data_IF_621617666378
#
_entry.id   IF_621617666378
#
_cell.length_a   1.000
_cell.length_b   1.000
_cell.length_c   1.000
_cell.angle_alpha   90.00
_cell.angle_beta   90.00
_cell.angle_gamma   90.00
#
_symmetry.space_group_name_H-M   'P 1'
#
loop_
_entity.id
_entity.type
_entity.pdbx_description
1 polymer ?
#
# COMPACT_ATOMS: atom_id res chain seq x y z
N UNK A 1 -38.16 -18.97 14.52
CA UNK A 1 -37.36 -17.45 14.77
C UNK A 1 -36.76 -17.53 16.18
N UNK A 2 -35.47 -17.37 16.25
CA UNK A 2 -34.85 -17.32 17.56
C UNK A 2 -33.65 -18.05 18.04
N UNK A 3 -33.25 -19.00 17.56
CA UNK A 3 -32.08 -20.02 17.83
C UNK A 3 -30.46 -19.08 17.62
N UNK A 4 -30.81 -18.45 16.49
CA UNK A 4 -29.00 -17.31 16.65
C UNK A 4 -28.20 -17.25 17.97
N UNK A 5 -29.01 -16.51 18.80
CA UNK A 5 -28.60 -15.59 20.23
C UNK A 5 -28.47 -16.90 21.23
N UNK A 6 -29.41 -17.47 21.09
CA UNK A 6 -28.96 -18.99 22.65
C UNK A 6 -27.77 -19.80 21.68
N UNK A 7 -27.74 -20.21 20.32
CA UNK A 7 -26.22 -20.66 19.97
C UNK A 7 -25.14 -20.10 20.28
N UNK A 8 -25.43 -18.92 19.91
CA UNK A 8 -23.76 -18.00 20.44
C UNK A 8 -23.60 -17.85 22.40
N UNK A 9 -24.80 -17.73 22.95
CA UNK A 9 -24.70 -18.13 24.47
C UNK A 9 -24.17 -19.25 24.93
N UNK A 10 -24.27 -20.56 24.06
CA UNK A 10 -24.15 -22.24 24.41
C UNK A 10 -22.57 -21.86 24.27
N UNK A 11 -22.14 -21.43 22.60
CA UNK A 11 -21.17 -21.45 22.53
C UNK A 11 -19.82 -20.49 23.06
N UNK A 12 -20.56 -19.38 23.58
CA UNK A 12 -19.71 -18.53 24.22
C UNK A 12 -18.80 -19.02 25.55
N UNK A 13 -19.58 -19.76 25.87
CA UNK A 13 -18.43 -20.72 27.61
C UNK A 13 -17.16 -21.17 26.62
N UNK A 14 -17.52 -21.67 25.90
CA UNK A 14 -16.14 -22.43 24.89
C UNK A 14 -15.20 -21.63 24.50
N UNK A 15 -15.91 -20.23 23.72
CA UNK A 15 -14.89 -19.57 23.33
C UNK A 15 -14.04 -18.71 24.37
N UNK A 16 -15.24 -18.66 25.64
CA UNK A 16 -14.40 -17.85 26.92
C UNK A 16 -13.00 -18.62 27.00
N UNK A 17 -13.06 -19.92 27.51
CA UNK A 17 -12.28 -20.77 27.80
C UNK A 17 -11.31 -21.20 27.08
N UNK A 18 -10.68 -20.72 25.66
CA UNK A 18 -10.46 -21.08 24.56
C UNK A 18 -9.72 -19.76 24.64
N UNK A 19 -10.20 -18.37 24.56
CA UNK A 19 -9.92 -17.28 24.52
C UNK A 19 -8.94 -16.82 26.09
N UNK A 20 -9.28 -17.61 27.56
CA UNK A 20 -8.89 -17.53 28.84
C UNK A 20 -7.45 -18.15 28.38
N UNK A 21 -7.50 -18.90 28.11
CA UNK A 21 -6.14 -20.15 28.02
C UNK A 21 -5.05 -19.41 26.69
N UNK A 22 -5.63 -19.04 26.02
CA UNK A 22 -4.47 -17.99 25.05
C UNK A 22 -3.91 -17.09 25.66
N UNK A 23 -4.93 -16.07 26.33
CA UNK A 23 -4.29 -15.03 26.85
C UNK A 23 -3.24 -15.44 27.80
N UNK A 24 -3.83 -16.33 28.80
CA UNK A 24 -2.94 -16.64 30.17
C UNK A 24 -1.74 -17.00 29.28
N UNK A 25 -1.06 -17.83 28.32
CA UNK A 25 -0.55 -18.49 27.83
C UNK A 25 0.49 -16.84 26.94
N UNK A 26 -0.46 -16.26 26.26
CA UNK A 26 0.37 -15.07 25.74
C UNK A 26 0.47 -13.63 26.75
N UNK A 27 0.34 -13.99 27.97
CA UNK A 27 0.96 -13.29 28.85
C UNK A 27 2.34 -12.64 28.99
N UNK A 28 3.43 -14.26 28.86
CA UNK A 28 4.32 -14.00 29.06
C UNK A 28 5.03 -13.13 27.51
N UNK A 29 5.00 -13.58 26.52
CA UNK A 29 5.40 -13.20 25.38
C UNK A 29 5.12 -11.33 25.42
N UNK A 30 3.85 -11.06 25.40
CA UNK A 30 3.37 -10.08 25.43
C UNK A 30 4.06 -9.55 26.13
N UNK A 31 4.42 -9.64 27.67
CA UNK A 31 5.39 -8.94 28.46
C UNK A 31 7.13 -8.71 27.93
N UNK A 32 7.22 -9.67 27.42
CA UNK A 32 8.53 -9.67 26.76
C UNK A 32 8.60 -8.29 25.43
N UNK A 33 7.49 -8.86 24.83
CA UNK A 33 7.84 -7.74 23.27
C UNK A 33 7.35 -6.70 23.82
N UNK A 34 6.82 -6.07 24.97
CA UNK A 34 6.56 -4.80 25.70
C UNK A 34 7.68 -4.06 26.11
N UNK A 35 8.67 -5.28 26.81
CA UNK A 35 10.03 -4.65 27.69
C UNK A 35 10.47 -4.02 26.87
N UNK A 36 10.88 -5.28 25.75
CA UNK A 36 11.82 -4.83 24.07
C UNK A 36 11.31 -3.02 23.57
N UNK A 37 10.08 -3.11 23.64
CA UNK A 37 9.48 -1.67 22.65
C UNK A 37 9.73 -0.66 24.14
N UNK A 38 9.54 -1.25 25.30
CA UNK A 38 9.97 -0.07 26.68
C UNK A 38 11.31 0.25 26.32
N UNK A 39 12.48 -0.71 26.87
CA UNK A 39 13.78 -0.43 26.37
C UNK A 39 14.47 0.47 24.74
N UNK A 40 13.31 0.46 24.06
CA UNK A 40 13.82 1.02 22.57
C UNK A 40 13.77 1.87 22.88
N UNK A 41 12.39 2.99 23.62
CA UNK A 41 12.19 3.62 23.73
C UNK A 41 12.72 5.01 24.54
N UNK A 42 13.15 6.02 24.08
CA UNK A 42 14.04 6.93 24.43
C UNK A 42 13.30 8.05 26.21
N UNK A 43 14.08 7.70 27.05
CA UNK A 43 13.08 8.47 28.13
C UNK A 43 11.93 9.56 28.56
N UNK A 44 12.37 10.40 27.79
CA UNK A 44 11.72 11.50 27.35
C UNK A 44 10.43 11.38 27.01
N UNK A 45 10.36 10.42 25.93
CA UNK A 45 9.12 9.55 25.19
C UNK A 45 8.74 9.40 26.34
N UNK A 46 8.89 8.00 27.41
CA UNK A 46 8.27 7.27 28.65
C UNK A 46 7.41 8.22 29.10
N UNK A 47 8.01 9.36 29.62
CA UNK A 47 7.57 9.91 30.59
C UNK A 47 6.11 11.22 29.76
N UNK A 48 6.64 11.44 28.41
CA UNK A 48 5.11 12.36 27.96
C UNK A 48 4.22 11.25 27.82
N UNK A 49 4.68 10.00 26.96
CA UNK A 49 3.62 9.16 27.07
C UNK A 49 2.63 8.78 28.24
N UNK A 50 3.51 8.25 29.98
CA UNK A 50 2.47 8.19 30.98
C UNK A 50 1.70 9.39 31.16
N UNK A 51 2.64 10.93 31.16
CA UNK A 51 1.26 11.57 31.30
C UNK A 51 0.12 11.52 30.63
N UNK A 52 0.46 11.79 29.03
CA UNK A 52 -1.04 11.38 28.32
C UNK A 52 -1.63 10.19 28.92
N UNK A 53 -1.83 9.34 29.01
CA UNK A 53 -2.02 8.08 29.22
C UNK A 53 -3.18 8.71 30.77
N UNK A 54 -2.22 8.96 32.03
CA UNK A 54 -3.07 9.34 32.90
C UNK A 54 -3.86 10.57 32.58
N UNK A 55 -3.85 11.66 31.71
CA UNK A 55 -4.89 12.60 31.38
C UNK A 55 -5.53 11.58 30.35
N UNK A 56 -5.39 11.20 29.82
CA UNK A 56 -6.65 10.38 28.71
C UNK A 56 -7.52 9.13 29.81
N UNK A 57 -7.31 8.53 30.67
CA UNK A 57 -7.41 7.47 31.45
C UNK A 57 -8.50 8.61 32.75
N UNK A 58 -8.18 10.18 32.88
CA UNK A 58 -8.81 10.26 33.88
C UNK A 58 -10.01 11.18 33.54
N UNK A 59 -10.14 11.69 32.18
CA UNK A 59 -10.69 12.11 31.41
C UNK A 59 -11.96 11.80 30.34
N UNK A 60 -11.72 10.19 30.32
CA UNK A 60 -12.25 9.02 29.60
C UNK A 60 -14.12 9.22 29.85
N UNK A 61 -14.50 9.18 31.06
CA UNK A 61 -15.89 9.42 31.31
C UNK A 61 -16.43 10.66 31.09
N UNK A 62 -16.10 11.64 31.21
CA UNK A 62 -16.29 13.00 30.56
C UNK A 62 -16.26 13.89 29.29
N UNK A 63 -15.08 13.28 28.60
CA UNK A 63 -14.61 13.19 27.01
C UNK A 63 -14.25 12.15 26.27
N UNK A 64 -15.29 11.33 25.61
CA UNK A 64 -14.62 10.41 25.13
C UNK A 64 -13.23 10.38 24.19
N UNK A 65 -13.18 11.41 23.30
CA UNK A 65 -12.81 11.80 22.56
C UNK A 65 -11.09 12.03 23.03
N UNK A 66 -11.25 11.87 24.79
CA UNK A 66 -9.16 11.95 25.44
C UNK A 66 -8.97 10.36 24.77
N UNK A 67 -9.73 9.59 24.44
CA UNK A 67 -9.33 8.04 24.25
C UNK A 67 -8.99 8.17 22.96
N UNK A 68 -8.95 8.85 21.93
CA UNK A 68 -8.80 8.49 20.46
C UNK A 68 -6.87 9.06 20.60
N UNK A 69 -5.96 9.51 21.89
CA UNK A 69 -4.36 9.18 21.60
C UNK A 69 -4.40 8.11 21.40
N UNK A 70 -4.85 7.10 21.87
CA UNK A 70 -4.62 5.52 21.83
C UNK A 70 -4.27 4.83 20.10
N UNK A 71 -5.47 5.72 19.22
CA UNK A 71 -5.82 5.60 17.97
C UNK A 71 -4.50 6.04 17.14
N UNK A 72 -4.08 4.91 16.57
CA UNK A 72 -2.95 4.71 15.82
C UNK A 72 -3.08 5.36 14.19
N UNK A 73 -2.27 6.86 13.92
CA UNK A 73 -2.17 7.42 12.89
C UNK A 73 -1.50 7.03 12.03
N UNK A 74 -1.16 5.67 11.29
CA UNK A 74 -0.46 5.87 10.41
C UNK A 74 -0.60 6.66 9.27
N UNK A 75 0.20 7.24 8.61
CA UNK A 75 -0.03 7.68 7.48
C UNK A 75 -0.15 6.35 6.20
N UNK A 76 -0.72 5.93 5.25
CA UNK A 76 -1.33 5.33 4.29
C UNK A 76 -0.12 5.27 3.64
N UNK A 77 1.31 4.04 3.36
CA UNK A 77 1.69 4.35 2.47
C UNK A 77 1.52 4.50 0.86
N UNK A 78 1.99 5.28 -0.09
CA UNK A 78 1.32 5.51 -1.03
C UNK A 78 1.34 4.06 -2.14
N UNK A 79 0.06 4.00 -1.96
CA UNK A 79 -0.41 2.74 -3.50
C UNK A 79 0.64 3.09 -4.81
N UNK A 80 0.41 1.63 -5.32
CA UNK A 80 1.81 1.68 -6.44
C UNK A 80 0.94 2.82 -7.31
N UNK A 81 -0.08 2.58 -7.44
CA UNK A 81 -0.68 3.43 -8.74
C UNK A 81 -0.20 5.14 -8.57
N UNK A 82 -0.40 5.29 -7.02
CA UNK A 82 0.19 7.08 -6.72
C UNK A 82 1.79 6.75 -7.26
N UNK A 83 2.59 6.01 -6.46
CA UNK A 83 3.92 5.56 -6.79
C UNK A 83 4.03 6.27 -8.67
N UNK A 84 3.16 5.42 -9.37
CA UNK A 84 3.28 5.15 -10.94
C UNK A 84 2.64 6.32 -11.51
N UNK A 85 1.77 7.06 -10.92
CA UNK A 85 1.64 8.75 -11.30
C UNK A 85 2.27 9.58 -11.01
N UNK A 86 2.89 9.41 -10.08
CA UNK A 86 4.31 10.54 -9.05
C UNK A 86 5.07 10.38 -10.55
N UNK A 87 5.73 9.30 -10.71
CA UNK A 87 6.87 9.17 -12.18
C UNK A 87 6.80 9.58 -13.03
N UNK A 88 5.34 9.31 -13.20
CA UNK A 88 4.41 10.08 -14.81
C UNK A 88 4.82 11.21 -14.86
N UNK A 89 4.52 11.95 -13.74
CA UNK A 89 4.47 13.53 -13.30
C UNK A 89 5.63 13.90 -13.47
N UNK A 90 6.66 13.30 -12.86
CA UNK A 90 7.62 14.06 -12.80
C UNK A 90 8.83 13.75 -14.22
N UNK A 91 8.27 12.59 -14.97
CA UNK A 91 8.95 12.27 -16.39
C UNK A 91 8.52 13.40 -16.82
N UNK A 92 7.26 14.01 -16.92
CA UNK A 92 6.76 14.50 -17.85
C UNK A 92 7.23 15.98 -17.03
N UNK A 93 7.16 16.42 -16.18
CA UNK A 93 7.82 17.71 -15.82
C UNK A 93 9.29 18.31 -16.46
N UNK A 94 9.88 16.84 -16.42
CA UNK A 94 11.42 16.86 -16.67
C UNK A 94 11.22 17.24 -18.69
N UNK A 95 10.11 16.41 -19.04
CA UNK A 95 10.18 16.57 -20.72
C UNK A 95 10.15 17.62 -21.44
N UNK A 96 9.52 18.80 -20.28
CA UNK A 96 9.40 20.46 -20.84
C UNK A 96 10.64 20.68 -20.97
N UNK A 97 11.82 20.64 -21.06
CA UNK A 97 12.86 21.08 -21.67
C UNK A 97 13.52 19.65 -23.04
N UNK A 98 13.73 20.30 -24.14
CA UNK A 98 14.09 19.04 -25.04
C UNK A 98 15.17 18.09 -24.54
N UNK A 99 16.33 18.59 -24.00
CA UNK A 99 17.30 18.08 -23.48
C UNK A 99 17.68 17.00 -22.04
N UNK A 100 15.82 16.89 -22.04
CA UNK A 100 15.80 15.81 -20.41
C UNK A 100 14.49 14.86 -20.52
N UNK A 101 14.36 14.50 -21.66
CA UNK A 101 13.34 12.93 -22.18
C UNK A 101 13.50 11.76 -21.22
N UNK A 102 12.31 11.80 -20.63
CA UNK A 102 12.56 10.67 -19.26
C UNK A 102 12.82 9.20 -19.69
N UNK A 103 13.26 8.62 -19.24
CA UNK A 103 13.89 7.27 -19.56
C UNK A 103 12.28 6.58 -20.01
N UNK A 104 11.52 7.03 -19.48
CA UNK A 104 9.91 6.57 -20.08
C UNK A 104 9.69 6.52 -21.41
N UNK A 105 9.77 8.10 -21.69
CA UNK A 105 9.47 8.41 -23.20
C UNK A 105 10.80 8.05 -24.04
N UNK A 106 11.67 7.28 -24.07
CA UNK A 106 12.99 6.63 -24.64
C UNK A 106 12.10 5.28 -24.74
N UNK A 107 11.90 4.86 -23.85
CA UNK A 107 11.10 3.17 -24.22
C UNK A 107 9.86 3.45 -24.75
N UNK A 108 9.15 4.16 -24.46
CA UNK A 108 7.78 4.55 -25.51
C UNK A 108 7.91 4.71 -27.34
N UNK A 109 9.46 5.70 -26.95
CA UNK A 109 9.29 5.51 -28.55
C UNK A 109 9.98 4.75 -29.07
N UNK A 110 10.87 3.89 -28.40
CA UNK A 110 11.61 3.07 -29.03
C UNK A 110 10.82 1.68 -29.44
N UNK A 111 9.49 1.75 -28.25
CA UNK A 111 7.92 0.32 -28.76
C UNK A 111 7.44 1.28 -29.77
N UNK A 112 6.87 2.29 -30.33
CA UNK A 112 6.24 3.11 -31.30
C UNK A 112 7.11 2.08 -32.59
N UNK A 113 8.54 2.68 -32.45
CA UNK A 113 9.12 2.28 -33.78
C UNK A 113 9.45 0.93 -34.34
N UNK A 114 9.87 0.28 -32.72
CA UNK A 114 9.99 -1.14 -33.24
C UNK A 114 8.21 -1.91 -33.64
N UNK A 115 7.12 -0.90 -33.05
CA UNK A 115 5.64 -1.26 -33.83
C UNK A 115 5.37 -0.99 -35.11
N UNK A 116 6.33 -0.04 -35.65
CA UNK A 116 6.44 1.03 -36.79
C UNK A 116 7.17 -0.15 -37.99
N UNK A 117 8.10 -0.89 -37.50
CA UNK A 117 9.05 -1.55 -38.01
C UNK A 117 8.55 -3.09 -38.28
N UNK A 118 7.53 -3.68 -37.53
CA UNK A 118 7.07 -4.80 -37.53
C UNK A 118 5.49 -4.98 -38.52
N UNK A 119 5.23 -3.95 -38.06
CA UNK A 119 4.11 -3.10 -39.51
C UNK A 119 4.54 -3.16 -41.07
N UNK A 120 5.73 -2.79 -41.44
CA UNK A 120 6.17 -2.43 -42.17
C UNK A 120 6.51 -3.67 -42.88
N UNK A 121 7.68 -4.33 -42.20
CA UNK A 121 8.24 -5.65 -42.42
C UNK A 121 6.69 -7.03 -42.90
N UNK A 122 5.86 -6.65 -41.88
CA UNK A 122 4.20 -7.22 -42.44
C UNK A 122 4.13 -7.34 -44.03
N UNK A 123 3.93 -6.11 -44.57
CA UNK A 123 3.30 -5.24 -45.14
C UNK A 123 4.15 -6.02 -46.81
N UNK A 124 5.51 -5.51 -46.30
CA UNK A 124 6.52 -5.84 -46.99
C UNK A 124 6.55 -7.29 -47.46
N UNK A 125 6.25 -8.73 -46.18
CA UNK A 125 6.23 -10.13 -46.43
C UNK A 125 4.49 -10.28 -46.97
N UNK A 126 3.68 -9.76 -46.73
CA UNK A 126 2.45 -9.75 -47.51
C UNK A 126 2.72 -9.22 -49.50
N UNK A 127 3.12 -8.15 -49.54
CA UNK A 127 3.15 -7.74 -51.35
C UNK A 127 3.86 -8.57 -51.98
N UNK A 128 5.95 -9.48 -50.97
CA UNK A 128 6.06 -10.23 -51.71
C UNK A 128 7.17 -10.35 -52.73
N UNK A 129 8.01 -11.16 -53.68
CA UNK A 129 9.55 -10.74 -54.27
C UNK A 129 8.59 -10.12 -55.59
N UNK A 130 7.25 -9.99 -56.22
CA UNK A 130 6.90 -9.70 -57.50
C UNK A 130 5.85 -8.30 -56.85
N UNK A 131 6.37 -7.41 -56.51
CA UNK A 131 5.35 -6.16 -56.40
C UNK A 131 5.05 -5.34 -57.40
N UNK A 132 4.14 -4.83 -57.93
CA UNK A 132 4.32 -3.88 -58.46
C UNK A 132 4.59 -2.15 -58.12
N UNK A 133 5.00 -1.46 -58.96
CA UNK A 133 5.07 0.05 -58.99
C UNK A 133 4.88 0.60 -57.82
N UNK A 134 3.25 1.05 -57.83
CA UNK A 134 2.11 1.02 -57.09
C UNK A 134 2.52 0.59 -55.97
N UNK A 135 2.51 -0.62 -55.92
CA UNK A 135 2.37 -1.05 -54.17
C UNK A 135 3.70 -0.93 -53.21
N UNK A 136 4.93 -0.50 -54.10
CA UNK A 136 5.67 -0.09 -53.13
C UNK A 136 5.76 1.41 -53.13
N UNK A 137 5.04 2.44 -53.61
CA UNK A 137 4.57 3.62 -53.06
C UNK A 137 3.82 3.84 -51.85
N UNK A 138 3.06 2.92 -51.78
CA UNK A 138 2.27 2.76 -50.63
C UNK A 138 2.92 2.44 -49.15
N UNK A 139 4.04 1.72 -49.36
CA UNK A 139 4.62 1.68 -47.95
C UNK A 139 5.92 2.79 -47.46
#
# INVERSE_FOLDING_TARGET
MNDSNFCKMIRMKRTLCQKYKLARNGISESGKAFDRLDEAAPSHLKTEWLARERIAQSSRLNDPSAMDKYEINIKKAPSKKEIELRLLEEGNARNAAPSRRSVATWISTGLAIEEAQIALLTEVRRIGRRSTETQRLDI
#
